data_IF_289126545336
#
_entry.id   IF_289126545336
#
_cell.length_a   1.000
_cell.length_b   1.000
_cell.length_c   1.000
_cell.angle_alpha   90.00
_cell.angle_beta   90.00
_cell.angle_gamma   90.00
#
_symmetry.space_group_name_H-M   'P 1'
#
loop_
_entity.id
_entity.type
_entity.pdbx_description
1 polymer ?
#
# COMPACT_ATOMS: atom_id res chain seq x y z
N UNK A 1 -9.97 -28.64 9.18
CA UNK A 1 -10.32 -28.08 10.34
C UNK A 1 -8.79 -27.90 11.14
N UNK A 2 -8.54 -26.62 11.37
CA UNK A 2 -7.07 -26.57 11.84
C UNK A 2 -7.35 -26.03 13.78
N UNK A 3 -6.86 -27.36 14.51
CA UNK A 3 -7.60 -27.64 15.79
C UNK A 3 -7.07 -26.41 17.03
N UNK A 4 -6.29 -25.75 16.76
CA UNK A 4 -6.01 -24.28 17.60
C UNK A 4 -6.48 -23.16 16.86
N UNK A 5 -7.95 -22.94 15.27
CA UNK A 5 -8.26 -22.04 15.26
C UNK A 5 -9.20 -21.49 15.78
N UNK A 6 -9.01 -20.59 16.66
CA UNK A 6 -10.34 -20.27 16.78
C UNK A 6 -11.28 -18.80 16.00
N UNK A 7 -12.72 -19.19 15.97
CA UNK A 7 -13.37 -18.60 15.11
C UNK A 7 -14.36 -17.63 16.18
N UNK A 8 -14.18 -16.18 15.55
CA UNK A 8 -14.54 -14.90 16.55
C UNK A 8 -15.87 -14.50 15.94
N UNK A 9 -17.02 -14.28 15.97
CA UNK A 9 -17.82 -14.12 15.64
C UNK A 9 -18.05 -12.30 15.40
N UNK A 10 -18.44 -11.72 14.70
CA UNK A 10 -18.37 -9.99 14.28
C UNK A 10 -17.60 -9.15 14.94
N UNK A 11 -15.84 -9.73 15.05
CA UNK A 11 -15.10 -9.05 15.50
C UNK A 11 -14.23 -8.83 14.52
N UNK A 12 -13.20 -8.22 14.36
CA UNK A 12 -12.16 -7.46 13.37
C UNK A 12 -10.86 -7.57 14.14
N UNK A 13 -10.06 -8.18 13.29
CA UNK A 13 -8.73 -8.95 13.77
C UNK A 13 -7.92 -7.63 14.52
N UNK A 14 -8.19 -6.10 14.67
CA UNK A 14 -7.34 -5.06 14.79
C UNK A 14 -6.87 -5.81 16.82
N UNK A 15 -7.81 -6.04 17.06
CA UNK A 15 -7.77 -6.25 18.94
C UNK A 15 -6.40 -7.26 19.03
N UNK A 16 -5.95 -8.20 17.89
CA UNK A 16 -4.54 -8.85 17.80
C UNK A 16 -3.35 -8.74 18.05
N UNK A 17 -2.59 -9.19 19.03
CA UNK A 17 -1.47 -8.32 19.37
C UNK A 17 -0.53 -8.88 18.10
N UNK A 18 0.37 -7.83 17.17
CA UNK A 18 0.95 -8.38 15.75
C UNK A 18 2.05 -7.03 15.67
N UNK A 19 2.93 -7.51 14.73
CA UNK A 19 3.95 -6.31 14.86
C UNK A 19 3.06 -6.12 13.00
N UNK A 20 2.92 -6.38 11.90
CA UNK A 20 2.31 -5.78 10.81
C UNK A 20 1.09 -6.33 10.50
N UNK A 21 0.03 -5.02 10.07
CA UNK A 21 -1.04 -5.13 10.29
C UNK A 21 -1.59 -5.01 8.77
N UNK A 22 -2.30 -5.78 7.63
CA UNK A 22 -2.62 -5.70 6.57
C UNK A 22 -4.27 -5.50 6.28
N UNK A 23 -4.62 -4.42 6.11
CA UNK A 23 -6.13 -4.36 6.09
C UNK A 23 -7.02 -4.80 4.15
N UNK A 24 -7.32 -5.76 3.94
CA UNK A 24 -6.96 -6.53 2.89
C UNK A 24 -8.64 -6.75 2.12
N UNK A 25 -9.43 -6.51 3.52
CA UNK A 25 -10.96 -7.07 2.92
C UNK A 25 -12.03 -5.74 1.67
N UNK A 26 -12.02 -4.75 2.55
CA UNK A 26 -12.74 -4.13 2.09
C UNK A 26 -12.91 -2.64 2.21
N UNK A 27 -13.28 -1.49 1.58
CA UNK A 27 -12.91 -0.19 2.37
C UNK A 27 -13.94 -0.25 3.58
N UNK A 28 -13.11 1.14 3.89
CA UNK A 28 -13.26 1.66 5.39
C UNK A 28 -13.37 -0.12 6.49
N UNK A 29 -12.41 -0.76 6.35
CA UNK A 29 -12.28 -1.93 7.46
C UNK A 29 -11.53 -1.26 8.56
N UNK A 30 -10.83 -0.84 8.75
CA UNK A 30 -10.27 -0.54 10.07
C UNK A 30 -10.33 0.95 10.22
N UNK A 31 -11.02 1.49 11.34
CA UNK A 31 -11.32 2.81 11.62
C UNK A 31 -10.28 3.85 12.98
N UNK A 32 -10.81 4.59 12.79
CA UNK A 32 -10.10 5.17 14.58
C UNK A 32 -9.69 4.45 15.60
N UNK A 33 -10.70 3.39 15.82
CA UNK A 33 -10.91 3.12 17.46
C UNK A 33 -9.44 1.42 17.18
N UNK A 34 -10.04 0.89 15.43
CA UNK A 34 -9.12 -0.16 15.13
C UNK A 34 -7.80 0.41 15.40
N UNK A 35 -7.43 1.83 14.96
CA UNK A 35 -6.11 2.34 14.71
C UNK A 35 -5.43 2.23 16.18
N UNK A 36 -6.78 2.97 17.04
CA UNK A 36 -6.07 3.54 18.68
C UNK A 36 -5.42 1.90 19.18
N UNK A 37 -5.49 0.35 18.90
CA UNK A 37 -5.69 -0.55 19.15
C UNK A 37 -3.79 -1.21 18.89
N UNK A 38 -4.20 -0.97 17.16
CA UNK A 38 -2.56 -1.35 16.93
C UNK A 38 -1.83 -0.31 17.49
N UNK A 39 -1.55 0.75 17.64
CA UNK A 39 -0.98 1.98 18.21
C UNK A 39 -0.78 1.22 19.82
N UNK A 40 -1.20 0.81 20.21
CA UNK A 40 -1.38 0.28 21.87
C UNK A 40 -0.80 -0.86 21.85
N UNK A 41 -1.17 -1.52 20.91
CA UNK A 41 -0.42 -2.60 20.56
C UNK A 41 1.32 -3.08 20.06
N UNK A 42 1.68 -1.05 19.47
CA UNK A 42 3.23 -1.16 19.25
C UNK A 42 3.14 -1.82 17.97
N UNK A 43 2.34 -1.86 16.75
CA UNK A 43 2.64 -2.28 15.41
C UNK A 43 3.61 -1.48 15.15
N UNK A 44 4.83 -2.16 14.22
CA UNK A 44 5.50 -1.20 13.17
C UNK A 44 4.91 -1.17 11.73
N UNK A 45 4.52 -1.63 11.45
CA UNK A 45 3.74 -1.11 9.52
C UNK A 45 2.66 -1.31 9.81
N UNK A 46 1.29 -0.71 9.03
CA UNK A 46 0.48 -0.79 8.17
C UNK A 46 0.34 -0.57 6.95
N UNK A 47 0.29 -1.99 6.32
CA UNK A 47 0.00 -1.51 4.67
C UNK A 47 -1.51 -1.57 4.57
N UNK A 48 -2.29 -0.76 4.07
CA UNK A 48 -3.27 -0.63 3.26
C UNK A 48 -3.26 -1.53 1.96
N UNK A 49 -3.55 -2.78 1.68
CA UNK A 49 -3.87 -3.20 0.59
C UNK A 49 -5.24 -3.33 0.22
N UNK A 50 -6.32 -2.75 1.00
CA UNK A 50 -7.82 -2.93 0.71
C UNK A 50 -7.79 -1.42 -0.56
N UNK A 51 -8.60 -1.69 -1.10
CA UNK A 51 -9.14 0.43 -1.77
C UNK A 51 -9.36 1.11 -1.00
N UNK A 52 -9.05 1.93 -0.15
CA UNK A 52 -8.99 2.91 1.12
C UNK A 52 -9.86 1.98 1.83
N UNK A 53 -9.04 1.43 2.43
CA UNK A 53 -9.55 0.38 3.92
C UNK A 53 -9.41 1.05 5.04
N UNK A 54 -8.73 2.03 5.45
CA UNK A 54 -8.70 2.56 6.14
C UNK A 54 -9.45 3.76 6.25
N UNK A 55 -10.33 4.58 7.47
CA UNK A 55 -10.71 5.49 7.20
C UNK A 55 -9.74 6.36 7.43
N UNK A 56 -10.38 8.01 7.19
CA UNK A 56 -9.60 9.39 7.15
C UNK A 56 -9.05 9.58 8.70
N UNK A 57 -9.73 9.15 9.45
CA UNK A 57 -9.02 9.82 11.05
C UNK A 57 -7.95 8.19 11.85
N UNK A 58 -8.14 7.04 11.09
CA UNK A 58 -7.34 5.69 11.34
C UNK A 58 -6.01 6.46 10.55
N UNK A 59 -6.26 7.14 9.61
CA UNK A 59 -4.91 7.36 8.76
C UNK A 59 -3.86 8.64 9.87
N UNK A 60 -4.88 9.53 9.68
CA UNK A 60 -4.34 10.28 10.75
C UNK A 60 -3.64 10.00 11.95
N UNK A 61 -3.95 9.00 12.59
CA UNK A 61 -3.94 8.64 13.89
C UNK A 61 -2.65 8.08 13.87
N UNK A 62 -2.70 6.70 12.70
CA UNK A 62 -1.02 6.25 12.39
C UNK A 62 -0.44 6.87 11.98
N UNK A 63 -0.33 7.95 11.22
CA UNK A 63 0.61 8.98 10.95
C UNK A 63 1.20 10.21 11.90
N UNK A 64 -0.03 10.57 12.94
CA UNK A 64 0.48 11.67 13.91
C UNK A 64 1.34 10.68 15.27
N UNK A 65 1.13 9.45 15.17
CA UNK A 65 1.95 8.18 16.18
C UNK A 65 3.20 7.87 15.71
N UNK A 66 3.53 7.91 14.22
CA UNK A 66 4.27 8.01 13.27
C UNK A 66 4.78 6.80 13.59
N UNK A 67 3.57 5.50 13.14
CA UNK A 67 3.18 4.11 13.07
C UNK A 67 3.75 4.34 11.10
N UNK A 68 4.77 3.02 10.97
CA UNK A 68 4.82 3.07 9.58
C UNK A 68 3.53 2.74 8.74
N UNK A 69 2.63 3.88 8.16
CA UNK A 69 1.31 3.47 7.07
C UNK A 69 2.14 3.84 5.68
N UNK A 70 1.65 2.61 4.63
CA UNK A 70 1.48 2.73 3.73
C UNK A 70 0.54 2.40 2.74
N UNK A 71 0.19 3.57 1.76
CA UNK A 71 -0.89 3.80 1.19
C UNK A 71 -1.75 2.80 -0.42
N UNK A 72 -2.68 2.63 0.53
CA UNK A 72 -3.25 1.44 -0.45
C UNK A 72 -2.65 1.46 -2.48
N UNK A 73 -2.95 2.75 -2.48
CA UNK A 73 -2.12 2.90 -4.07
C UNK A 73 -0.91 2.74 -4.05
N UNK A 74 0.19 2.36 -3.25
CA UNK A 74 1.10 2.23 -3.66
C UNK A 74 1.29 0.33 -3.48
N UNK A 75 0.79 -0.13 -2.15
CA UNK A 75 1.25 -1.05 -1.54
C UNK A 75 0.82 -2.38 -2.61
N UNK A 76 -1.12 -1.90 -3.16
CA UNK A 76 -1.24 -2.73 -3.71
C UNK A 76 -0.97 -2.58 -5.44
N UNK A 77 -0.58 -1.93 -6.09
CA UNK A 77 -0.12 -1.46 -7.10
C UNK A 77 0.44 -2.56 -7.78
N UNK A 78 0.66 -3.82 -7.37
CA UNK A 78 1.56 -5.04 -8.12
C UNK A 78 0.00 -5.83 -9.14
N UNK A 79 -1.06 -5.41 -8.65
CA UNK A 79 -2.37 -6.25 -9.55
C UNK A 79 -2.09 -5.54 -10.73
N UNK A 80 -2.27 -4.18 -10.77
CA UNK A 80 -2.66 -2.97 -11.58
C UNK A 80 -0.93 -3.51 -12.38
N UNK A 81 0.11 -3.27 -12.02
CA UNK A 81 1.34 -3.75 -12.58
C UNK A 81 1.74 -5.03 -13.08
N UNK A 82 1.03 -6.08 -12.91
CA UNK A 82 1.00 -7.52 -13.65
C UNK A 82 0.32 -7.20 -14.59
N UNK A 83 -1.00 -6.60 -14.44
CA UNK A 83 -1.95 -6.47 -15.87
C UNK A 83 -1.00 -6.24 -16.76
N UNK A 84 0.17 -4.75 -16.77
CA UNK A 84 0.77 -3.91 -17.35
C UNK A 84 1.87 -5.20 -18.34
N UNK A 85 2.35 -6.05 -17.30
CA UNK A 85 3.34 -6.65 -17.64
C UNK A 85 2.52 -7.88 -18.72
N UNK A 86 1.48 -8.36 -18.69
CA UNK A 86 0.25 -9.18 -19.18
C UNK A 86 -0.15 -8.65 -20.78
N UNK A 87 -0.23 -7.42 -20.49
CA UNK A 87 -0.22 -6.57 -21.63
C UNK A 87 0.86 -6.34 -22.82
N UNK A 88 2.22 -6.41 -22.14
CA UNK A 88 3.37 -6.44 -22.70
C UNK A 88 3.89 -7.45 -23.33
N UNK A 89 3.52 -8.90 -22.44
CA UNK A 89 3.12 -9.81 -23.25
C UNK A 89 2.61 -10.60 -24.40
N UNK A 90 0.95 -9.92 -24.09
CA UNK A 90 0.20 -10.04 -25.38
C UNK A 90 0.90 -9.48 -26.62
N UNK A 91 1.74 -8.02 -26.59
CA UNK A 91 1.98 -7.12 -27.58
C UNK A 91 3.48 -7.72 -28.64
N UNK A 92 3.97 -8.34 -28.00
CA UNK A 92 5.02 -9.29 -27.87
C UNK A 92 5.11 -10.45 -28.66
N UNK A 93 3.94 -11.13 -28.21
CA UNK A 93 3.46 -12.75 -28.82
C UNK A 93 4.05 -13.94 -28.01
N UNK A 94 5.32 -13.18 -26.69
CA UNK A 94 5.67 -14.27 -25.75
C UNK A 94 4.95 -14.71 -24.26
N UNK A 95 5.06 -15.59 -23.48
CA UNK A 95 4.91 -16.04 -22.40
C UNK A 95 6.22 -15.84 -21.48
N UNK A 96 6.45 -15.23 -20.58
CA UNK A 96 7.41 -15.20 -19.62
C UNK A 96 7.15 -16.41 -18.27
N UNK A 97 7.71 -17.44 -18.05
CA UNK A 97 7.83 -17.94 -16.71
C UNK A 97 7.33 -16.89 -15.07
N UNK A 98 6.76 -18.12 -14.55
CA UNK A 98 6.43 -16.97 -13.16
C UNK A 98 7.44 -16.12 -12.51
N UNK A 99 9.04 -17.05 -12.69
CA UNK A 99 9.94 -16.74 -11.93
C UNK A 99 10.55 -14.77 -12.63
N UNK A 100 10.43 -14.89 -13.91
CA UNK A 100 10.60 -13.66 -15.00
C UNK A 100 8.98 -12.57 -14.39
N UNK A 101 8.04 -13.12 -14.31
CA UNK A 101 6.96 -12.02 -13.99
C UNK A 101 7.41 -11.59 -12.59
N UNK A 102 7.95 -12.39 -11.68
CA UNK A 102 7.80 -12.51 -10.46
C UNK A 102 8.66 -10.68 -9.84
N UNK A 103 10.29 -11.17 -10.84
CA UNK A 103 11.66 -10.46 -10.88
C UNK A 103 10.90 -9.14 -11.30
N UNK A 104 10.27 -8.94 -12.62
CA UNK A 104 9.71 -7.42 -13.16
C UNK A 104 8.71 -6.83 -12.29
N UNK A 105 8.13 -7.65 -11.39
CA UNK A 105 7.12 -7.24 -10.46
C UNK A 105 7.50 -7.09 -8.93
N UNK A 106 8.67 -7.38 -8.44
CA UNK A 106 9.48 -6.67 -7.69
C UNK A 106 10.63 -5.85 -7.74
N UNK A 107 11.00 -5.95 -9.54
CA UNK A 107 11.54 -4.48 -9.27
C UNK A 107 10.44 -3.21 -9.39
N UNK A 108 9.46 -3.55 -9.96
CA UNK A 108 8.09 -2.22 -10.54
C UNK A 108 7.91 -2.03 -8.40
N UNK A 109 7.72 -2.92 -7.63
CA UNK A 109 7.77 -2.56 -6.03
C UNK A 109 8.57 -1.97 -5.57
N UNK A 110 10.14 -2.28 -6.32
CA UNK A 110 10.88 -1.42 -5.47
C UNK A 110 10.92 -0.08 -5.95
N UNK A 111 10.57 0.35 -7.09
CA UNK A 111 10.68 1.58 -7.80
C UNK A 111 9.64 2.30 -7.23
N UNK A 112 8.57 1.52 -7.11
CA UNK A 112 7.17 2.74 -6.32
C UNK A 112 7.50 3.47 -4.97
N UNK A 113 8.39 1.87 -4.20
CA UNK A 113 8.63 2.28 -2.71
C UNK A 113 10.06 3.29 -2.85
N UNK A 114 10.70 3.25 -3.69
CA UNK A 114 12.02 4.53 -4.05
C UNK A 114 11.38 5.48 -4.38
N UNK A 115 9.92 5.72 -4.79
CA UNK A 115 9.24 7.34 -5.35
C UNK A 115 8.86 7.68 -4.24
N UNK A 116 8.35 6.95 -3.45
CA UNK A 116 7.56 6.91 -1.73
C UNK A 116 8.65 7.35 -0.96
N UNK A 117 9.49 7.06 -0.69
CA UNK A 117 11.07 7.40 0.17
C UNK A 117 11.48 8.67 -0.47
N UNK A 118 11.80 9.08 -1.44
CA UNK A 118 12.14 10.05 -2.31
C UNK A 118 11.40 11.43 -2.00
N UNK A 119 10.05 11.57 -2.44
CA UNK A 119 9.05 12.34 -2.71
C UNK A 119 8.42 12.27 -0.66
N UNK A 120 8.50 11.44 0.45
CA UNK A 120 7.89 11.48 1.30
C UNK A 120 8.75 11.19 2.53
N UNK A 121 10.05 11.50 2.16
CA UNK A 121 10.96 11.47 3.56
C UNK A 121 10.89 13.36 3.95
N UNK A 122 10.63 13.53 5.13
CA UNK A 122 10.63 14.56 5.84
C UNK A 122 12.03 14.73 6.58
N UNK A 123 12.41 16.14 7.15
CA UNK A 123 14.02 16.91 7.31
C UNK A 123 14.44 15.89 8.40
N UNK A 124 13.57 15.11 9.02
CA UNK A 124 13.84 14.36 10.37
C UNK A 124 14.36 12.67 9.87
N UNK A 125 13.93 12.85 9.11
CA UNK A 125 14.05 10.96 8.56
C UNK A 125 12.80 10.53 8.67
N UNK A 126 11.79 10.95 9.01
CA UNK A 126 10.67 9.73 9.02
C UNK A 126 10.21 9.88 7.70
N UNK A 127 9.45 9.13 6.94
CA UNK A 127 8.92 8.61 5.53
C UNK A 127 7.23 9.02 5.87
N UNK A 128 7.12 9.80 5.14
CA UNK A 128 5.66 10.20 4.95
C UNK A 128 5.00 9.43 3.50
N UNK A 129 4.61 7.95 3.56
CA UNK A 129 4.49 7.47 2.54
C UNK A 129 3.04 7.61 1.75
N UNK A 130 2.04 8.56 2.76
CA UNK A 130 0.94 8.70 1.84
C UNK A 130 1.08 10.22 1.10
N UNK A 131 1.98 11.11 1.57
CA UNK A 131 2.29 11.91 0.56
C UNK A 131 3.49 11.70 -0.23
N UNK A 132 4.71 10.95 0.02
CA UNK A 132 5.18 10.31 -1.31
C UNK A 132 4.40 9.95 -2.31
N UNK A 133 3.68 8.72 -2.15
CA UNK A 133 2.86 8.18 -3.05
C UNK A 133 2.09 9.35 -3.89
N UNK A 134 1.64 10.10 -3.23
CA UNK A 134 0.60 11.12 -4.08
C UNK A 134 1.70 12.25 -4.76
N UNK A 135 2.47 12.98 -4.14
CA UNK A 135 3.21 13.64 -4.74
C UNK A 135 4.36 13.08 -6.22
N UNK A 136 4.56 11.61 -5.92
CA UNK A 136 5.05 10.70 -6.85
C UNK A 136 4.11 10.81 -8.29
N UNK A 137 2.70 10.13 -7.84
CA UNK A 137 1.99 10.06 -8.84
C UNK A 137 1.41 11.27 -9.99
N UNK A 138 1.18 12.00 -8.93
CA UNK A 138 0.86 13.45 -9.09
C UNK A 138 1.56 13.88 -10.22
N UNK A 139 3.36 14.16 -10.02
CA UNK A 139 4.17 14.52 -10.64
C UNK A 139 4.53 13.78 -12.49
N UNK A 140 4.16 12.81 -12.14
CA UNK A 140 4.43 11.83 -13.14
C UNK A 140 3.39 11.84 -14.34
N UNK A 141 2.41 12.16 -13.59
CA UNK A 141 0.83 12.69 -14.53
C UNK A 141 1.18 14.40 -15.00
N UNK A 142 1.10 14.75 -14.66
CA UNK A 142 1.39 16.47 -14.85
C UNK A 142 2.71 17.09 -15.70
N UNK A 143 3.69 15.56 -15.35
CA UNK A 143 4.84 16.25 -16.29
C UNK A 143 4.21 15.53 -17.75
N UNK A 144 3.27 14.44 -17.85
CA UNK A 144 3.03 13.74 -19.28
C UNK A 144 2.01 15.07 -19.90
N UNK A 145 0.69 15.52 -18.88
CA UNK A 145 0.14 16.28 -19.45
C UNK A 145 0.42 17.53 -19.99
N UNK A 146 1.74 18.19 -19.42
CA UNK A 146 2.39 19.36 -19.74
C UNK A 146 2.80 19.06 -21.34
N UNK A 147 3.93 18.01 -21.09
CA UNK A 147 4.11 17.64 -22.31
C UNK A 147 3.70 17.13 -24.33
N UNK A 148 1.90 17.06 -23.78
CA UNK A 148 0.62 16.89 -24.71
C UNK A 148 0.96 17.96 -25.18
N UNK A 149 0.30 19.25 -24.33
CA UNK A 149 -0.22 20.45 -24.41
C UNK A 149 -1.66 20.59 -24.02
N UNK A 150 -2.05 21.33 -24.66
CA UNK A 150 -4.21 21.66 -24.42
C UNK A 150 -4.61 20.39 -25.42
N UNK A 151 -4.76 19.20 -25.22
CA UNK A 151 -6.03 18.66 -25.79
C UNK A 151 -7.45 18.33 -25.54
#
# INVERSE_FOLDING_TARGET
VYPGAVFIPNKRPWEVKADIALPCATQNELNGDDARNLINNKVLCVGEISNMGCTPEAIDALIEYRIMYAPGKAVNAGGVATSGLEMSQNAMHIGWSAAEVDEKLYNIMCNIHEQCVKYGTELDGYVNYTKGANIAGFMKVAGAMMGQGVI
#
